data_IF_840353133697
#
_entry.id   IF_840353133697
#
_cell.length_a   1.000
_cell.length_b   1.000
_cell.length_c   1.000
_cell.angle_alpha   90.00
_cell.angle_beta   90.00
_cell.angle_gamma   90.00
#
_symmetry.space_group_name_H-M   'P 1'
#
loop_
_entity.id
_entity.type
_entity.pdbx_description
1 polymer ?
#
# COMPACT_ATOMS: atom_id res chain seq x y z
N UNK A 1 -34.14 -45.07 -33.01
CA UNK A 1 -33.44 -44.81 -33.23
C UNK A 1 -33.08 -43.39 -34.42
N UNK A 2 -32.35 -42.22 -33.79
CA UNK A 2 -31.67 -40.97 -34.64
C UNK A 2 -30.76 -40.65 -33.67
N UNK A 3 -29.83 -40.52 -34.37
CA UNK A 3 -28.09 -40.27 -33.78
C UNK A 3 -27.94 -38.84 -33.55
N UNK A 4 -27.57 -37.97 -32.55
CA UNK A 4 -27.46 -37.17 -32.25
C UNK A 4 -25.94 -36.57 -32.97
N UNK A 5 -25.81 -35.75 -33.78
CA UNK A 5 -24.52 -35.66 -34.71
C UNK A 5 -23.57 -34.54 -33.71
N UNK A 6 -22.35 -34.74 -33.70
CA UNK A 6 -21.04 -34.50 -33.21
C UNK A 6 -21.13 -32.69 -32.93
N UNK A 7 -20.44 -32.12 -31.62
CA UNK A 7 -20.19 -30.74 -31.49
C UNK A 7 -19.07 -30.72 -31.72
N UNK A 8 -19.24 -29.36 -33.04
CA UNK A 8 -18.10 -28.86 -34.12
C UNK A 8 -17.28 -28.08 -32.58
N UNK A 9 -16.13 -28.60 -32.64
CA UNK A 9 -15.38 -27.83 -31.83
C UNK A 9 -14.50 -26.87 -33.00
N UNK A 10 -14.56 -25.33 -32.56
CA UNK A 10 -13.78 -24.85 -33.72
C UNK A 10 -12.30 -24.69 -32.77
N UNK A 11 -11.65 -25.11 -33.88
CA UNK A 11 -9.99 -24.73 -33.45
C UNK A 11 -9.97 -23.88 -34.87
N UNK A 12 -10.12 -22.61 -34.96
CA UNK A 12 -9.00 -21.60 -35.48
C UNK A 12 -9.23 -20.31 -35.06
N UNK A 13 -8.85 -19.46 -33.94
CA UNK A 13 -8.49 -17.99 -33.84
C UNK A 13 -7.07 -17.77 -33.24
N UNK A 14 -5.93 -18.07 -33.65
CA UNK A 14 -4.51 -17.57 -33.11
C UNK A 14 -4.23 -16.60 -34.51
N UNK A 15 -4.65 -15.69 -34.51
CA UNK A 15 -4.52 -14.97 -35.57
C UNK A 15 -5.47 -13.34 -34.97
N UNK A 16 -5.22 -12.65 -33.88
CA UNK A 16 -5.43 -11.26 -33.93
C UNK A 16 -5.18 -10.95 -32.72
N UNK A 17 -3.84 -10.74 -32.27
CA UNK A 17 -2.74 -10.00 -31.23
C UNK A 17 -1.70 -8.79 -31.39
N UNK A 18 -2.03 -8.53 -31.87
CA UNK A 18 -1.11 -7.37 -32.51
C UNK A 18 -1.63 -5.99 -33.00
N UNK A 19 -2.16 -5.36 -32.78
CA UNK A 19 -3.40 -4.02 -32.99
C UNK A 19 -4.00 -3.31 -31.44
N UNK A 20 -4.28 -4.23 -30.75
CA UNK A 20 -4.48 -3.94 -28.90
C UNK A 20 -3.48 -3.02 -28.09
N UNK A 21 -2.23 -2.64 -28.65
CA UNK A 21 -1.52 -1.77 -28.15
C UNK A 21 -1.34 -0.16 -28.42
N UNK A 22 -1.60 -0.11 -29.16
CA UNK A 22 -1.45 1.49 -29.80
C UNK A 22 -2.80 2.22 -28.94
N UNK A 23 -4.22 1.49 -28.90
CA UNK A 23 -4.83 1.88 -28.13
C UNK A 23 -4.81 2.41 -26.70
N UNK A 24 -4.05 1.44 -25.93
CA UNK A 24 -3.87 1.89 -24.46
C UNK A 24 -2.71 2.53 -24.11
N UNK A 25 -2.11 3.35 -24.95
CA UNK A 25 -0.80 4.16 -24.57
C UNK A 25 -1.85 5.41 -24.63
N UNK A 26 -2.80 5.59 -25.97
CA UNK A 26 -3.36 7.15 -26.13
C UNK A 26 -4.23 7.50 -24.68
N UNK A 27 -4.70 5.96 -24.21
CA UNK A 27 -5.71 5.96 -22.66
C UNK A 27 -4.73 6.93 -21.64
N UNK A 28 -3.64 5.59 -21.46
CA UNK A 28 -2.89 6.48 -20.38
C UNK A 28 -2.34 7.83 -20.65
N UNK A 29 -1.63 8.22 -22.03
CA UNK A 29 -1.11 9.43 -22.62
C UNK A 29 -2.35 10.98 -22.00
N UNK A 30 -3.65 10.86 -22.16
CA UNK A 30 -4.46 11.46 -21.77
C UNK A 30 -4.70 11.56 -20.32
N UNK A 31 -4.93 9.86 -19.58
CA UNK A 31 -5.05 10.93 -18.30
C UNK A 31 -4.11 11.25 -17.50
N UNK A 32 -2.88 11.11 -17.73
CA UNK A 32 -1.30 11.93 -17.47
C UNK A 32 -1.68 13.33 -17.89
N UNK A 33 -1.94 13.88 -18.81
CA UNK A 33 -1.88 14.97 -19.28
C UNK A 33 -3.01 15.91 -18.21
N UNK A 34 -4.28 14.78 -17.91
CA UNK A 34 -5.68 15.29 -17.26
C UNK A 34 -5.14 15.52 -15.96
N UNK A 35 -4.76 14.38 -15.45
CA UNK A 35 -3.78 14.74 -14.24
C UNK A 35 -2.85 16.02 -13.57
N UNK A 36 -2.20 16.54 -14.77
CA UNK A 36 -0.83 17.19 -14.64
C UNK A 36 -2.01 18.82 -14.62
N UNK A 37 -2.96 18.61 -15.40
CA UNK A 37 -3.68 20.11 -15.07
C UNK A 37 -4.23 19.94 -14.20
N UNK A 38 -4.64 18.84 -13.28
CA UNK A 38 -5.63 18.87 -12.53
C UNK A 38 -4.42 19.42 -11.02
N UNK A 39 -3.48 18.73 -10.98
CA UNK A 39 -1.97 19.14 -10.07
C UNK A 39 -2.13 21.22 -10.10
N UNK A 40 -2.38 21.66 -11.18
CA UNK A 40 -2.18 23.03 -11.03
C UNK A 40 -2.91 23.64 -10.31
N UNK A 41 -4.20 23.24 -10.68
CA UNK A 41 -5.55 23.64 -10.06
C UNK A 41 -5.45 24.04 -8.46
N UNK A 42 -6.22 24.45 -7.94
CA UNK A 42 -6.14 24.66 -6.20
C UNK A 42 -7.14 23.84 -6.02
N UNK A 43 -7.19 22.79 -5.29
CA UNK A 43 -8.02 21.69 -4.70
C UNK A 43 -9.21 22.08 -4.17
N UNK A 44 -9.32 23.64 -3.59
CA UNK A 44 -10.91 23.91 -3.75
C UNK A 44 -12.00 23.72 -4.67
N UNK A 45 -10.93 23.77 -6.15
CA UNK A 45 -11.56 24.20 -6.85
C UNK A 45 -12.26 22.99 -7.87
N UNK A 46 -11.68 21.95 -7.43
CA UNK A 46 -11.61 20.46 -7.91
C UNK A 46 -13.24 19.97 -7.43
N UNK A 47 -13.65 19.49 -8.40
CA UNK A 47 -14.90 18.42 -7.96
C UNK A 47 -14.52 17.11 -7.26
N UNK A 48 -15.39 16.02 -6.41
CA UNK A 48 -15.03 14.85 -5.27
C UNK A 48 -14.06 13.69 -6.37
N UNK A 49 -14.97 13.84 -7.22
CA UNK A 49 -14.40 12.90 -8.42
C UNK A 49 -13.31 12.96 -8.93
N UNK A 50 -12.80 14.47 -9.14
CA UNK A 50 -11.39 14.99 -9.72
C UNK A 50 -10.36 14.85 -8.41
N UNK A 51 -10.75 15.13 -7.37
CA UNK A 51 -9.94 14.75 -5.91
C UNK A 51 -9.72 13.13 -5.41
N UNK A 52 -10.58 12.66 -6.24
CA UNK A 52 -10.59 11.27 -6.21
C UNK A 52 -9.21 10.72 -6.81
N UNK A 53 -9.35 11.02 -8.17
CA UNK A 53 -8.36 10.84 -9.09
C UNK A 53 -6.99 11.30 -8.67
N UNK A 54 -7.26 12.51 -8.07
CA UNK A 54 -5.38 13.37 -8.29
C UNK A 54 -5.25 12.19 -6.72
N UNK A 55 -6.00 11.76 -6.07
CA UNK A 55 -5.42 11.09 -4.53
C UNK A 55 -5.34 9.46 -5.20
N UNK A 56 -5.89 8.84 -5.91
CA UNK A 56 -5.23 8.01 -6.83
C UNK A 56 -4.36 8.05 -7.19
N UNK A 57 -4.15 8.58 -8.07
CA UNK A 57 -2.49 9.00 -8.89
C UNK A 57 -1.31 9.61 -7.78
N UNK A 58 -1.32 10.37 -6.90
CA UNK A 58 -0.67 10.34 -5.66
C UNK A 58 -0.34 9.16 -5.03
N UNK A 59 -1.41 8.55 -4.73
CA UNK A 59 -0.78 6.94 -4.27
C UNK A 59 -0.13 5.71 -5.18
N UNK A 60 -0.13 5.95 -6.41
CA UNK A 60 0.90 5.14 -7.38
C UNK A 60 1.89 5.93 -7.45
N UNK A 61 2.24 7.10 -7.68
CA UNK A 61 3.17 7.59 -8.65
C UNK A 61 3.65 8.24 -7.40
N UNK A 62 3.31 9.13 -6.49
CA UNK A 62 4.25 9.61 -5.24
C UNK A 62 5.15 8.96 -4.40
N UNK A 63 5.19 9.33 -3.42
CA UNK A 63 6.03 8.55 -1.91
C UNK A 63 5.04 7.90 -1.41
N UNK A 64 3.66 7.58 -1.30
CA UNK A 64 2.74 6.27 -0.88
C UNK A 64 2.61 5.25 -1.56
N UNK A 65 3.62 5.26 -2.89
CA UNK A 65 3.20 4.23 -3.70
C UNK A 65 3.87 2.80 -3.06
N UNK A 66 4.64 3.43 -1.96
CA UNK A 66 5.48 2.08 -1.38
C UNK A 66 4.61 1.23 -0.51
N UNK A 67 3.69 2.24 -0.10
CA UNK A 67 2.77 1.41 0.81
C UNK A 67 1.82 1.08 -0.15
N UNK A 68 1.21 1.08 -1.06
CA UNK A 68 0.70 0.33 -1.90
C UNK A 68 1.02 -0.89 -2.49
N UNK A 69 2.30 -0.76 -3.10
CA UNK A 69 3.08 -2.12 -3.32
C UNK A 69 3.42 -3.37 -1.89
N UNK A 70 3.59 -2.58 -0.73
CA UNK A 70 3.44 -3.11 0.40
C UNK A 70 2.44 -4.18 0.42
N UNK A 71 1.13 -3.47 0.69
CA UNK A 71 -0.18 -4.06 0.29
C UNK A 71 -0.39 -5.12 -0.40
N UNK A 72 -0.15 -4.65 -1.80
CA UNK A 72 -0.09 -5.97 -2.68
C UNK A 72 0.52 -6.55 -3.05
N UNK A 73 1.69 -6.77 -2.78
CA UNK A 73 3.28 -8.34 -2.57
C UNK A 73 2.56 -8.66 -1.12
N UNK A 74 2.17 -8.10 -0.23
CA UNK A 74 1.75 -8.87 1.16
C UNK A 74 3.52 -8.54 1.74
N UNK A 75 4.29 -7.81 1.78
CA UNK A 75 5.31 -7.38 1.96
C UNK A 75 5.56 -7.14 3.21
N UNK A 76 6.38 -7.68 3.94
CA UNK A 76 6.75 -6.89 5.55
C UNK A 76 7.41 -6.07 5.29
N UNK A 77 6.79 -4.58 6.68
CA UNK A 77 7.42 -3.51 6.75
C UNK A 77 7.66 -3.22 8.24
N UNK A 78 8.77 -2.59 8.19
CA UNK A 78 9.38 -1.87 9.75
C UNK A 78 9.03 -0.52 9.76
N UNK A 79 7.99 -0.38 10.82
CA UNK A 79 7.46 0.97 10.90
C UNK A 79 8.40 1.64 12.16
N UNK A 80 8.61 2.68 12.44
CA UNK A 80 9.30 3.70 13.57
C UNK A 80 8.43 4.13 14.17
N UNK A 81 8.05 4.38 15.47
CA UNK A 81 7.14 5.24 16.13
C UNK A 81 8.26 6.61 16.67
N UNK A 82 7.02 7.58 17.14
CA UNK A 82 7.63 8.71 18.33
C UNK A 82 8.11 8.24 19.55
N UNK A 83 7.29 7.60 20.18
CA UNK A 83 7.73 7.00 21.29
C UNK A 83 8.96 5.94 21.26
N UNK A 84 10.02 5.93 20.39
CA UNK A 84 11.17 5.16 20.50
C UNK A 84 10.77 3.54 20.26
N UNK A 85 9.34 3.16 19.84
CA UNK A 85 9.43 2.10 19.56
C UNK A 85 9.28 1.57 18.00
N UNK A 86 9.50 0.10 18.01
CA UNK A 86 9.43 0.00 16.14
C UNK A 86 8.88 -1.39 15.82
N UNK A 87 8.04 -1.76 14.92
CA UNK A 87 7.19 -2.41 15.17
C UNK A 87 7.63 -2.77 13.37
N UNK A 88 7.55 -4.66 13.40
CA UNK A 88 7.70 -5.18 11.92
C UNK A 88 5.81 -5.90 11.72
N UNK A 89 5.06 -5.20 10.50
CA UNK A 89 4.28 -5.62 10.21
C UNK A 89 3.36 -5.73 8.99
N UNK A 90 2.57 -5.85 8.37
CA UNK A 90 1.93 -6.75 7.22
C UNK A 90 0.93 -5.38 7.38
N UNK A 91 0.99 -4.15 5.88
CA UNK A 91 -0.12 -3.45 5.70
C UNK A 91 -1.39 -4.54 4.98
N UNK A 92 -2.45 -3.67 5.99
CA UNK A 92 -3.65 -4.20 5.25
C UNK A 92 -4.35 -3.33 4.18
N UNK A 93 -4.34 -1.93 4.85
CA UNK A 93 -4.98 -0.89 4.57
C UNK A 93 -4.08 0.41 5.01
N UNK A 94 -4.10 1.37 4.13
CA UNK A 94 -3.60 2.87 4.35
C UNK A 94 -4.33 4.15 3.63
N UNK A 95 -3.77 5.30 4.72
CA UNK A 95 -4.96 6.20 3.93
C UNK A 95 -3.75 7.76 3.98
N UNK A 96 -4.16 8.56 3.11
CA UNK A 96 -3.47 9.77 3.19
C UNK A 96 -2.93 10.50 4.04
N UNK A 97 -3.33 10.13 5.49
CA UNK A 97 -2.86 10.47 6.87
C UNK A 97 -1.93 9.46 7.12
N UNK A 98 -1.34 8.68 6.61
CA UNK A 98 -0.24 7.31 7.34
C UNK A 98 -1.04 6.81 8.12
N UNK A 99 -2.69 6.94 8.43
CA UNK A 99 -3.41 5.77 8.70
C UNK A 99 -3.00 4.38 8.59
N UNK A 100 -2.68 3.26 9.24
CA UNK A 100 -2.43 1.84 8.83
C UNK A 100 -3.19 0.85 9.58
N UNK A 101 -4.18 -0.28 8.54
CA UNK A 101 -4.64 -1.16 9.38
C UNK A 101 -3.36 -2.55 9.02
N UNK A 102 -2.93 -2.69 10.21
CA UNK A 102 -1.85 -3.41 10.08
C UNK A 102 -2.12 -4.93 10.48
N UNK A 103 -1.92 -6.00 10.50
CA UNK A 103 -1.78 -7.30 10.75
C UNK A 103 -0.46 -7.91 11.18
N UNK A 104 -0.51 -9.21 11.65
CA UNK A 104 0.68 -9.88 12.14
C UNK A 104 1.94 -8.95 12.76
N UNK A 105 1.17 -7.97 13.68
CA UNK A 105 2.31 -6.94 14.16
C UNK A 105 3.50 -7.44 15.52
N UNK A 106 4.29 -7.39 15.03
CA UNK A 106 5.43 -7.46 16.13
C UNK A 106 5.88 -6.22 16.38
N UNK A 107 5.46 -5.57 17.62
CA UNK A 107 6.14 -4.39 18.43
C UNK A 107 7.41 -5.04 19.49
N UNK A 108 8.15 -4.28 18.97
CA UNK A 108 9.66 -3.97 19.58
C UNK A 108 10.24 -2.56 20.39
N UNK A 109 10.67 -2.95 21.27
CA UNK A 109 10.96 -1.97 22.40
C UNK A 109 12.50 -2.17 22.98
N UNK A 110 13.35 -1.60 23.56
CA UNK A 110 14.17 -1.74 24.60
C UNK A 110 13.69 -1.16 26.33
N UNK A 111 13.76 -1.76 27.66
CA UNK A 111 13.47 -1.72 28.45
C UNK A 111 14.74 -1.66 29.36
N UNK A 112 15.21 -0.29 30.17
CA UNK A 112 16.52 -0.13 31.01
C UNK A 112 15.71 -0.22 32.16
N UNK A 113 15.30 -1.67 33.46
CA UNK A 113 15.33 -1.74 34.30
C UNK A 113 16.16 -1.18 34.88
N UNK A 114 15.14 -0.60 36.15
CA UNK A 114 15.48 0.14 37.60
C UNK A 114 16.34 -0.53 38.51
N UNK A 115 17.26 -1.16 38.52
CA UNK A 115 17.85 -1.96 40.20
C UNK A 115 17.43 -1.30 41.54
N UNK A 116 17.16 -2.42 42.73
CA UNK A 116 16.76 -1.91 43.98
C UNK A 116 17.93 -0.81 44.05
N UNK A 117 18.85 -0.75 44.06
CA UNK A 117 19.77 0.55 44.14
C UNK A 117 19.59 1.12 43.49
N UNK A 118 18.64 1.78 42.58
CA UNK A 118 18.40 2.79 41.94
C UNK A 118 19.55 3.31 41.04
N UNK A 119 20.17 2.61 40.67
CA UNK A 119 21.10 2.20 39.19
C UNK A 119 20.49 1.61 37.71
N UNK A 120 20.52 2.20 36.36
CA UNK A 120 20.15 1.75 35.56
C UNK A 120 20.79 0.35 35.32
N UNK A 121 19.60 -0.66 35.31
CA UNK A 121 20.41 -1.87 34.63
C UNK A 121 20.63 -2.10 32.99
N UNK A 122 20.75 -3.42 32.60
CA UNK A 122 21.31 -3.96 31.55
C UNK A 122 20.07 -3.82 30.56
N UNK A 123 19.95 -2.54 29.75
CA UNK A 123 19.07 -2.76 28.54
C UNK A 123 18.40 -3.98 27.76
N UNK A 124 17.44 -4.22 27.88
CA UNK A 124 16.20 -5.40 28.04
C UNK A 124 15.56 -5.46 26.85
N UNK A 125 15.43 -6.35 25.56
CA UNK A 125 15.05 -5.94 24.19
C UNK A 125 13.43 -6.81 24.92
N UNK A 126 12.71 -6.00 24.26
CA UNK A 126 10.96 -6.93 24.51
C UNK A 126 10.38 -6.69 23.51
N UNK A 127 9.38 -7.46 23.22
CA UNK A 127 8.36 -8.02 21.82
C UNK A 127 7.05 -8.14 22.56
N UNK A 128 6.14 -7.21 21.66
CA UNK A 128 4.50 -8.13 22.03
C UNK A 128 4.18 -8.53 20.33
N UNK A 129 3.49 -9.58 20.75
CA UNK A 129 2.64 -10.06 19.44
C UNK A 129 1.06 -9.02 19.44
N UNK A 130 0.61 -8.58 18.28
CA UNK A 130 -0.42 -8.25 18.00
C UNK A 130 -0.82 -8.73 16.67
N UNK A 131 -2.06 -9.36 16.71
CA UNK A 131 -2.50 -10.14 15.77
C UNK A 131 -3.28 -8.98 14.42
N UNK A 132 -4.05 -7.91 14.93
CA UNK A 132 -4.18 -6.92 14.06
C UNK A 132 -4.40 -5.67 14.99
N UNK A 133 -3.91 -4.24 14.33
CA UNK A 133 -3.89 -3.04 14.66
C UNK A 133 -4.01 -2.13 14.31
N UNK A 134 -5.09 -1.11 14.36
CA UNK A 134 -5.22 0.71 13.54
C UNK A 134 -4.29 1.02 14.37
N UNK A 135 -3.02 1.51 13.59
CA UNK A 135 -2.22 2.60 13.75
C UNK A 135 -2.48 3.97 13.36
N UNK A 136 -2.32 5.15 14.26
CA UNK A 136 -2.91 5.84 13.48
C UNK A 136 -1.27 7.32 12.95
N UNK A 137 -1.33 7.88 11.85
CA UNK A 137 -0.08 8.28 11.40
C UNK A 137 0.21 9.71 11.90
N UNK A 138 -0.01 10.28 12.72
CA UNK A 138 0.89 10.67 13.45
C UNK A 138 1.79 10.62 14.53
N UNK A 139 1.72 9.32 14.66
CA UNK A 139 2.44 8.81 15.50
C UNK A 139 4.06 7.88 14.44
N UNK A 140 3.84 7.63 13.22
CA UNK A 140 4.57 7.16 12.68
C UNK A 140 5.76 8.33 12.03
N UNK A 141 7.20 7.77 11.97
CA UNK A 141 8.33 9.03 11.71
C UNK A 141 9.19 7.93 10.29
N UNK A 142 8.99 6.84 10.13
CA UNK A 142 9.79 6.10 9.15
C UNK A 142 8.93 5.06 8.77
N UNK A 143 8.88 4.72 7.29
CA UNK A 143 8.09 3.21 7.07
C UNK A 143 9.50 2.64 6.13
N UNK A 144 9.78 1.74 5.81
CA UNK A 144 10.65 0.81 5.44
C UNK A 144 10.29 -0.57 4.83
N UNK A 145 10.48 -0.68 3.77
CA UNK A 145 10.19 -2.03 2.94
C UNK A 145 11.05 -3.06 3.49
N UNK A 146 10.74 -4.04 3.76
CA UNK A 146 11.74 -5.10 3.89
C UNK A 146 11.85 -6.21 3.36
#
# INVERSE_FOLDING_TARGET
MKAIPPLKVNIDSSRDDLTNTHTNHNHTFMADAKIQELLTKPRNELTEYEVSLLEEHEFSAGPLSILQTAVRSHTQVLISLRNGRKMLARVKAFDRHLNLVLENVKEMWTETPRLANGKKGKPTNKDRFISKLFLRGDSIILVLLS
#
